data_IF_224138135906
#
_entry.id   IF_224138135906
#
_cell.length_a   1.000
_cell.length_b   1.000
_cell.length_c   1.000
_cell.angle_alpha   90.00
_cell.angle_beta   90.00
_cell.angle_gamma   90.00
#
_symmetry.space_group_name_H-M   'P 1'
#
loop_
_entity.id
_entity.type
_entity.pdbx_description
1 polymer ?
#
# COMPACT_ATOMS: atom_id res chain seq x y z
N UNK A 1 25.55 50.76 48.23
CA UNK A 1 24.12 49.86 48.07
C UNK A 1 24.15 49.94 46.31
N UNK A 2 24.29 48.73 45.78
CA UNK A 2 23.40 47.96 44.75
C UNK A 2 22.28 49.00 44.29
N UNK A 3 21.78 48.52 42.85
CA UNK A 3 22.62 48.02 41.83
C UNK A 3 21.97 48.36 40.52
N UNK A 4 22.59 49.03 39.68
CA UNK A 4 22.25 48.57 38.20
C UNK A 4 22.29 47.40 37.76
N UNK A 5 21.36 47.11 37.10
CA UNK A 5 21.08 46.34 35.72
C UNK A 5 20.15 46.38 34.87
N UNK A 6 20.29 47.14 33.58
CA UNK A 6 19.63 47.06 31.93
C UNK A 6 19.20 45.78 31.72
N UNK A 7 17.81 45.59 31.44
CA UNK A 7 17.20 44.37 30.71
C UNK A 7 18.30 44.04 29.41
N UNK A 8 18.96 43.12 29.23
CA UNK A 8 19.51 42.23 28.11
C UNK A 8 19.27 41.25 27.65
N UNK A 9 18.17 41.24 26.66
CA UNK A 9 18.42 40.32 25.05
C UNK A 9 18.80 38.93 25.75
N UNK A 10 17.80 37.93 26.43
CA UNK A 10 18.08 36.44 26.08
C UNK A 10 18.64 36.02 24.38
N UNK A 11 19.58 35.87 24.83
CA UNK A 11 19.88 34.91 23.43
C UNK A 11 19.04 33.32 23.92
N UNK A 12 18.76 33.03 23.40
CA UNK A 12 18.37 31.19 23.42
C UNK A 12 18.85 30.40 22.41
N UNK A 13 20.05 29.99 23.18
CA UNK A 13 21.12 29.27 22.46
C UNK A 13 19.76 27.73 22.41
N UNK A 14 19.48 27.09 21.35
CA UNK A 14 18.97 25.75 20.62
C UNK A 14 19.83 24.62 20.87
N UNK A 15 19.57 23.46 21.45
CA UNK A 15 20.31 22.38 21.78
C UNK A 15 20.12 21.71 20.35
N UNK A 16 21.21 21.10 19.41
CA UNK A 16 20.40 20.74 18.48
C UNK A 16 20.35 19.21 18.71
N UNK A 17 19.71 18.28 18.62
CA UNK A 17 19.72 17.07 18.37
C UNK A 17 20.36 16.82 17.12
N UNK A 18 20.94 15.57 16.88
CA UNK A 18 20.96 14.60 15.42
C UNK A 18 20.18 13.88 15.33
N UNK A 19 19.40 14.11 14.08
CA UNK A 19 18.31 13.39 13.76
C UNK A 19 18.22 12.94 11.82
N UNK A 20 18.58 12.59 11.89
CA UNK A 20 18.76 12.08 9.90
C UNK A 20 17.11 12.39 9.27
N UNK A 21 17.46 14.07 8.42
CA UNK A 21 15.97 14.26 8.10
C UNK A 21 16.07 13.72 7.04
N UNK A 22 13.98 13.47 6.37
CA UNK A 22 13.63 12.93 5.83
C UNK A 22 12.14 14.19 5.59
N UNK A 23 12.11 13.98 4.02
CA UNK A 23 11.20 14.85 3.24
C UNK A 23 10.34 14.34 2.08
N UNK A 24 9.26 14.74 1.56
CA UNK A 24 8.48 14.10 0.61
C UNK A 24 8.29 15.34 -0.31
N UNK A 25 8.29 14.78 -1.38
CA UNK A 25 7.61 15.80 -2.15
C UNK A 25 7.52 15.01 -3.53
N UNK A 26 6.34 15.82 -4.50
CA UNK A 26 5.25 14.78 -5.29
C UNK A 26 5.23 15.91 -6.18
N UNK A 27 4.89 15.35 -7.51
CA UNK A 27 4.43 15.96 -8.97
C UNK A 27 2.86 15.09 -9.40
N UNK A 28 2.28 15.81 -9.88
CA UNK A 28 0.93 15.38 -9.99
C UNK A 28 0.61 15.40 -11.98
N UNK A 29 0.15 14.51 -12.74
CA UNK A 29 -0.12 14.82 -14.10
C UNK A 29 0.99 15.47 -14.97
N UNK A 30 2.52 14.88 -14.60
CA UNK A 30 3.45 14.96 -15.61
C UNK A 30 3.58 14.35 -16.30
N UNK A 31 3.42 15.13 -18.11
CA UNK A 31 4.14 14.20 -18.97
C UNK A 31 5.14 13.92 -19.45
N UNK A 32 5.92 14.71 -19.29
CA UNK A 32 7.08 14.06 -19.87
C UNK A 32 8.26 13.96 -18.79
N UNK A 33 8.71 12.29 -18.89
CA UNK A 33 9.66 11.40 -18.25
C UNK A 33 11.44 12.69 -18.18
N UNK A 34 11.48 13.30 -18.68
CA UNK A 34 12.98 13.52 -19.29
C UNK A 34 12.64 15.13 -18.40
N UNK A 35 12.00 15.31 -18.11
CA UNK A 35 11.93 16.67 -17.31
C UNK A 35 11.59 16.84 -15.78
N UNK A 36 11.30 15.94 -15.51
CA UNK A 36 10.76 15.72 -14.08
C UNK A 36 11.53 15.92 -12.62
N UNK A 37 13.20 15.86 -13.18
CA UNK A 37 13.66 15.76 -12.49
C UNK A 37 13.74 17.15 -12.14
N UNK A 38 13.98 18.09 -13.17
CA UNK A 38 14.52 19.53 -13.26
C UNK A 38 12.80 20.31 -12.75
N UNK A 39 11.69 19.43 -12.62
CA UNK A 39 10.74 20.43 -12.48
C UNK A 39 10.48 20.58 -10.78
N UNK A 40 9.86 21.94 -10.61
CA UNK A 40 9.55 22.20 -9.18
C UNK A 40 8.36 20.89 -8.57
N UNK A 41 8.47 20.27 -7.55
CA UNK A 41 7.86 19.65 -6.69
C UNK A 41 7.04 20.72 -5.54
N UNK A 42 6.08 19.67 -5.38
CA UNK A 42 5.22 20.15 -4.21
C UNK A 42 5.22 19.30 -2.78
N UNK A 43 4.61 19.36 -1.84
CA UNK A 43 4.80 18.91 -0.63
C UNK A 43 6.10 19.26 0.15
N UNK A 44 6.46 19.01 1.34
CA UNK A 44 7.57 18.86 2.19
C UNK A 44 8.37 20.30 2.10
N UNK A 45 9.34 19.77 2.16
CA UNK A 45 10.65 20.73 1.54
C UNK A 45 10.59 21.75 0.59
N UNK A 46 10.32 21.16 -0.21
CA UNK A 46 10.17 21.25 -2.06
C UNK A 46 9.26 22.37 -1.95
N UNK A 47 7.84 21.91 -1.48
CA UNK A 47 6.67 23.45 -1.59
C UNK A 47 6.47 24.01 -2.59
N UNK A 48 6.43 23.66 -4.02
CA UNK A 48 6.16 23.96 -5.10
C UNK A 48 7.61 25.04 -5.61
N UNK A 49 8.51 24.52 -4.69
CA UNK A 49 9.84 25.79 -5.33
C UNK A 49 11.04 25.25 -5.69
N UNK A 50 11.02 23.30 -4.89
CA UNK A 50 12.24 23.24 -5.37
C UNK A 50 12.21 21.87 -6.38
N UNK A 51 12.85 21.88 -7.30
CA UNK A 51 13.34 20.39 -8.19
C UNK A 51 14.09 19.44 -7.54
N UNK A 52 13.97 18.25 -8.05
CA UNK A 52 14.95 16.95 -7.59
C UNK A 52 16.67 17.54 -7.43
N UNK A 53 16.99 18.13 -8.52
CA UNK A 53 17.74 18.46 -8.84
C UNK A 53 18.60 20.06 -7.95
N UNK A 54 17.45 20.48 -7.07
CA UNK A 54 17.74 21.44 -6.60
C UNK A 54 17.92 20.88 -5.44
N UNK A 55 17.30 19.97 -4.54
CA UNK A 55 17.30 19.19 -3.38
C UNK A 55 18.56 18.48 -3.08
N UNK A 56 18.94 17.36 -4.19
CA UNK A 56 20.19 17.30 -4.74
C UNK A 56 21.57 18.35 -4.36
N UNK A 57 21.63 19.55 -4.85
CA UNK A 57 22.50 20.72 -4.46
C UNK A 57 22.36 21.05 -3.22
N UNK A 58 21.45 20.92 -2.03
CA UNK A 58 20.80 21.21 -1.05
C UNK A 58 21.49 20.27 0.05
N UNK A 59 22.34 18.76 -0.95
CA UNK A 59 22.81 17.59 0.25
C UNK A 59 21.57 16.50 0.39
N UNK A 60 20.26 17.33 -0.19
CA UNK A 60 19.55 15.59 -0.31
C UNK A 60 19.84 14.48 -1.40
N UNK A 61 19.56 13.11 -0.62
CA UNK A 61 19.90 12.10 -1.59
C UNK A 61 18.08 11.86 -1.46
N UNK A 62 18.29 11.37 -2.85
CA UNK A 62 16.77 10.38 -2.84
C UNK A 62 16.95 9.31 -2.01
N UNK A 63 15.44 8.81 -1.05
CA UNK A 63 16.12 7.21 -0.66
C UNK A 63 15.18 6.78 -1.06
N UNK A 64 13.63 6.85 -1.84
CA UNK A 64 12.61 6.11 -2.34
C UNK A 64 11.69 7.24 -3.42
N UNK A 65 11.79 6.78 -4.77
CA UNK A 65 10.64 7.15 -5.50
C UNK A 65 9.56 6.24 -6.04
N UNK A 66 8.48 6.59 -6.07
CA UNK A 66 7.06 6.11 -6.48
C UNK A 66 6.58 6.70 -7.62
N UNK A 67 6.15 5.71 -8.67
CA UNK A 67 6.04 6.61 -10.31
C UNK A 67 4.61 6.01 -10.27
N UNK A 68 3.50 6.67 -10.66
CA UNK A 68 1.94 5.91 -11.14
C UNK A 68 1.68 6.16 -12.21
N UNK A 69 1.23 5.84 -13.38
CA UNK A 69 0.69 6.25 -14.22
C UNK A 69 -0.61 6.29 -14.13
N UNK A 70 -1.17 7.73 -15.13
CA UNK A 70 -2.68 7.98 -14.97
C UNK A 70 -2.52 8.57 -16.60
N UNK A 71 -3.67 7.40 -17.40
CA UNK A 71 -3.73 8.01 -18.59
C UNK A 71 -2.42 8.14 -19.65
N UNK A 72 -2.29 9.41 -20.00
CA UNK A 72 -0.75 9.99 -20.88
C UNK A 72 0.00 10.96 -19.94
N UNK A 73 -0.27 10.66 -18.33
CA UNK A 73 0.70 11.64 -17.54
C UNK A 73 1.25 10.66 -16.51
N UNK A 74 2.22 11.04 -15.89
CA UNK A 74 2.75 10.32 -14.55
C UNK A 74 2.36 10.81 -13.39
N UNK A 75 2.41 10.03 -12.01
CA UNK A 75 2.18 10.98 -10.91
C UNK A 75 4.15 10.46 -10.45
N UNK A 76 4.57 11.46 -9.92
CA UNK A 76 6.18 11.10 -8.88
C UNK A 76 5.50 11.55 -7.39
N UNK A 77 6.71 10.65 -6.42
CA UNK A 77 6.30 10.99 -5.11
C UNK A 77 7.63 10.74 -5.20
N UNK A 78 8.91 11.41 -4.53
CA UNK A 78 10.19 11.19 -3.59
C UNK A 78 10.02 10.96 -2.82
N UNK A 79 10.95 10.32 -1.68
CA UNK A 79 11.18 10.54 -0.35
C UNK A 79 12.93 11.09 -0.48
N UNK A 80 13.30 12.14 0.56
CA UNK A 80 14.40 12.71 0.51
C UNK A 80 14.67 12.37 1.55
N UNK A 81 15.89 11.78 1.96
CA UNK A 81 17.28 11.87 3.19
C UNK A 81 18.19 12.38 3.04
N UNK A 82 18.70 13.67 4.23
CA UNK A 82 20.26 14.13 4.55
C UNK A 82 20.83 13.36 5.74
N UNK A 83 21.86 12.95 5.71
CA UNK A 83 22.46 12.45 6.80
C UNK A 83 22.95 13.99 7.44
N UNK A 84 22.85 14.08 8.53
CA UNK A 84 24.07 15.20 9.29
C UNK A 84 25.28 14.85 8.69
N UNK A 85 25.76 16.59 8.18
CA UNK A 85 27.12 16.35 7.98
C UNK A 85 28.13 15.56 9.59
N UNK A 86 28.40 14.22 9.28
CA UNK A 86 29.46 13.80 10.45
C UNK A 86 30.42 15.16 10.52
N UNK A 87 30.59 15.77 12.26
CA UNK A 87 31.68 16.29 12.09
C UNK A 87 33.02 16.02 11.95
N UNK A 88 33.66 15.79 11.20
CA UNK A 88 35.43 15.69 11.61
C UNK A 88 35.86 15.50 12.86
N UNK A 89 35.97 14.53 13.26
CA UNK A 89 36.82 14.41 14.69
C UNK A 89 38.02 15.10 14.50
N UNK A 90 38.39 16.48 14.82
CA UNK A 90 39.81 16.90 14.45
C UNK A 90 40.20 16.23 16.31
N UNK A 91 41.19 15.05 16.27
CA UNK A 91 42.21 14.46 17.52
C UNK A 91 42.59 15.82 18.05
N UNK A 92 41.96 16.28 18.96
CA UNK A 92 43.31 17.33 20.18
C UNK A 92 43.55 16.21 21.14
N UNK A 93 45.04 16.60 20.86
CA UNK A 93 45.54 15.56 21.99
C UNK A 93 45.32 16.38 23.62
N UNK A 94 45.01 15.43 24.45
CA UNK A 94 45.16 15.46 25.97
C UNK A 94 45.99 16.87 26.66
N UNK A 95 45.23 17.30 27.64
CA UNK A 95 45.47 17.31 29.30
C UNK A 95 44.75 17.24 30.26
N UNK A 96 45.03 17.38 31.25
CA UNK A 96 43.57 17.10 32.22
C UNK A 96 44.08 18.06 33.38
N UNK A 97 42.83 19.18 34.07
CA UNK A 97 43.12 19.83 35.40
C UNK A 97 42.05 19.98 35.90
N UNK A 98 41.58 19.05 36.49
CA UNK A 98 41.18 19.04 38.34
C UNK A 98 40.23 20.67 38.80
N UNK A 99 39.31 20.15 39.54
CA UNK A 99 38.47 20.50 40.55
C UNK A 99 37.32 22.02 40.25
N UNK A 100 36.70 22.14 41.36
CA UNK A 100 35.36 21.01 41.65
C UNK A 100 34.09 21.48 41.64
N UNK A 101 33.19 21.17 42.27
CA UNK A 101 31.79 21.44 43.06
C UNK A 101 30.79 20.52 42.59
N UNK A 102 30.20 20.30 43.73
CA UNK A 102 28.82 19.46 43.61
C UNK A 102 28.40 20.34 44.69
N UNK A 103 26.67 20.43 45.23
CA UNK A 103 25.66 19.01 45.09
C UNK A 103 24.52 19.97 44.68
N UNK A 104 23.83 18.25 44.24
CA UNK A 104 22.07 18.47 44.71
C UNK A 104 21.13 19.61 43.81
N UNK A 105 20.26 18.78 42.55
CA UNK A 105 19.18 18.49 42.42
C UNK A 105 19.00 17.76 41.75
N UNK A 106 18.19 16.22 42.77
CA UNK A 106 16.74 15.44 42.57
C UNK A 106 17.22 14.88 40.76
N UNK A 107 17.72 13.51 41.07
CA UNK A 107 17.31 12.47 40.28
C UNK A 107 15.89 12.20 39.79
N UNK A 108 15.46 12.29 39.21
CA UNK A 108 14.37 11.71 38.27
C UNK A 108 15.07 10.90 37.35
N UNK A 109 14.68 9.66 38.29
CA UNK A 109 15.03 8.31 37.59
C UNK A 109 14.00 8.50 36.24
N UNK A 110 14.41 8.23 34.73
CA UNK A 110 13.60 7.92 33.63
C UNK A 110 13.91 6.34 33.51
N UNK A 111 13.52 5.96 34.10
CA UNK A 111 14.24 4.41 33.58
C UNK A 111 14.09 3.83 32.11
N UNK A 112 15.69 3.63 31.85
CA UNK A 112 15.91 3.22 30.39
C UNK A 112 14.59 2.28 29.45
N UNK A 113 14.62 3.19 28.41
CA UNK A 113 13.93 2.91 27.80
C UNK A 113 14.41 2.60 26.59
N UNK A 114 14.83 0.95 26.74
CA UNK A 114 15.57 0.56 25.29
C UNK A 114 14.98 0.76 24.30
N UNK A 115 15.74 1.46 23.64
CA UNK A 115 15.30 1.87 21.82
C UNK A 115 15.17 0.70 21.15
N UNK A 116 15.71 -0.42 21.24
CA UNK A 116 15.35 -1.52 20.54
C UNK A 116 14.08 -2.09 20.93
N UNK A 117 13.89 -2.33 21.85
CA UNK A 117 12.22 -2.52 22.59
C UNK A 117 11.24 -1.49 21.82
N UNK A 118 11.36 -0.20 21.83
CA UNK A 118 10.52 0.65 20.76
C UNK A 118 10.55 0.52 19.73
N UNK A 119 11.45 0.61 19.04
CA UNK A 119 11.63 0.22 17.56
C UNK A 119 10.85 -1.07 16.89
N UNK A 120 10.85 -1.85 17.71
CA UNK A 120 10.31 -3.48 17.57
C UNK A 120 8.94 -3.04 17.62
N UNK A 121 8.54 -2.96 18.65
CA UNK A 121 7.27 -2.19 18.80
C UNK A 121 6.35 -1.08 17.97
N UNK A 122 7.08 -0.07 17.19
CA UNK A 122 6.73 0.23 15.97
C UNK A 122 6.71 -0.75 14.63
N UNK A 123 7.87 -1.28 14.60
CA UNK A 123 7.74 -2.20 13.32
C UNK A 123 6.52 -2.98 13.31
N UNK A 124 6.44 -4.17 14.38
CA UNK A 124 5.16 -4.98 14.51
C UNK A 124 3.53 -4.15 13.97
N UNK A 125 3.98 -2.74 14.54
CA UNK A 125 2.42 -2.10 14.71
C UNK A 125 2.07 -1.77 13.27
N UNK A 126 3.11 -1.20 12.39
CA UNK A 126 3.44 -1.14 11.08
C UNK A 126 3.28 -2.23 9.95
N UNK A 127 3.57 -2.97 10.23
CA UNK A 127 3.65 -4.45 9.98
C UNK A 127 1.82 -5.36 10.00
N UNK A 128 1.31 -4.83 11.08
CA UNK A 128 -0.10 -4.97 11.46
C UNK A 128 -1.03 -4.51 10.55
N UNK A 129 -0.97 -3.08 10.52
CA UNK A 129 -1.76 -2.28 9.68
C UNK A 129 -1.79 -2.05 8.06
N UNK A 130 -0.34 -2.42 7.80
CA UNK A 130 -0.64 -3.40 6.36
C UNK A 130 -0.75 -4.53 6.07
N UNK A 131 -1.14 -5.73 7.05
CA UNK A 131 -1.96 -6.65 7.03
C UNK A 131 -3.88 -6.24 6.86
N UNK A 132 -3.52 -5.25 7.88
CA UNK A 132 -5.34 -4.72 7.88
C UNK A 132 -5.81 -4.07 6.61
N UNK A 133 -5.23 -2.93 6.17
CA UNK A 133 -5.07 -2.49 4.75
C UNK A 133 -4.94 -4.05 3.43
N UNK A 134 -3.75 -4.76 3.53
CA UNK A 134 -4.27 -5.84 2.76
C UNK A 134 -5.35 -6.29 2.59
N UNK A 135 -5.63 -6.61 3.90
CA UNK A 135 -6.95 -7.47 3.94
C UNK A 135 -8.55 -6.62 4.06
N UNK A 136 -8.57 -5.35 3.73
CA UNK A 136 -9.58 -4.60 3.67
C UNK A 136 -9.68 -4.37 1.83
N UNK A 137 -8.36 -4.02 1.23
CA UNK A 137 -8.23 -4.23 -0.09
C UNK A 137 -8.91 -5.21 -0.85
N UNK A 138 -8.24 -6.96 0.08
CA UNK A 138 -8.57 -8.01 -0.51
C UNK A 138 -10.16 -8.34 -0.30
N UNK A 139 -10.93 -7.45 0.83
CA UNK A 139 -12.56 -7.61 0.53
C UNK A 139 -12.83 -6.81 -0.03
N UNK A 140 -12.53 -5.54 -0.48
CA UNK A 140 -12.63 -4.63 -1.70
C UNK A 140 -13.11 -5.59 -2.89
N UNK A 141 -11.74 -5.83 -3.02
CA UNK A 141 -12.13 -6.48 -4.54
C UNK A 141 -12.51 -7.57 -4.83
N UNK A 142 -12.78 -8.51 -4.10
CA UNK A 142 -13.36 -9.73 -3.63
C UNK A 142 -15.11 -8.98 -4.10
N UNK A 143 -15.36 -8.12 -3.23
CA UNK A 143 -17.33 -7.57 -3.40
C UNK A 143 -17.33 -6.68 -4.96
N UNK A 144 -16.46 -6.36 -4.69
CA UNK A 144 -16.38 -5.99 -6.98
C UNK A 144 -16.31 -6.78 -7.82
N UNK A 145 -15.35 -7.86 -7.59
CA UNK A 145 -15.81 -9.09 -8.35
C UNK A 145 -16.91 -9.77 -8.20
N UNK A 146 -17.52 -9.76 -7.15
CA UNK A 146 -18.86 -10.64 -6.98
C UNK A 146 -19.76 -9.79 -7.62
N UNK A 147 -19.91 -8.44 -7.63
CA UNK A 147 -20.87 -7.58 -8.18
C UNK A 147 -20.84 -7.52 -9.20
N UNK A 148 -19.83 -7.66 -10.11
CA UNK A 148 -19.49 -7.47 -11.94
C UNK A 148 -20.38 -8.97 -12.21
N UNK A 149 -19.82 -9.85 -11.68
CA UNK A 149 -19.89 -11.63 -11.66
C UNK A 149 -21.37 -11.99 -11.58
N UNK A 150 -22.19 -11.22 -10.74
CA UNK A 150 -23.57 -10.94 -10.06
C UNK A 150 -24.46 -10.49 -11.69
N UNK A 151 -24.07 -9.70 -12.03
CA UNK A 151 -24.58 -9.25 -13.24
C UNK A 151 -24.57 -10.06 -14.10
N UNK A 152 -23.65 -10.53 -14.25
CA UNK A 152 -22.93 -11.40 -15.77
C UNK A 152 -24.04 -12.88 -15.87
N UNK A 153 -24.10 -13.18 -14.52
CA UNK A 153 -24.44 -14.50 -14.14
C UNK A 153 -26.18 -14.16 -14.31
N UNK A 154 -26.90 -13.53 -13.45
CA UNK A 154 -27.99 -13.22 -13.43
C UNK A 154 -28.55 -13.31 -15.08
N UNK A 155 -27.87 -12.17 -16.18
CA UNK A 155 -28.11 -11.94 -17.31
C UNK A 155 -27.90 -12.90 -18.25
N UNK A 156 -27.39 -13.89 -18.09
CA UNK A 156 -26.64 -14.91 -19.30
C UNK A 156 -26.62 -16.44 -18.53
N UNK A 157 -26.59 -16.86 -16.92
CA UNK A 157 -26.01 -17.96 -16.93
C UNK A 157 -27.46 -18.44 -16.37
N UNK A 158 -28.15 -17.78 -15.06
CA UNK A 158 -28.75 -18.28 -14.28
C UNK A 158 -29.97 -19.10 -14.58
N UNK A 159 -30.88 -18.71 -15.63
CA UNK A 159 -32.09 -19.64 -16.84
C UNK A 159 -31.55 -20.75 -17.28
N UNK A 160 -30.36 -21.27 -17.32
CA UNK A 160 -30.27 -22.54 -17.59
C UNK A 160 -29.67 -23.27 -16.59
N UNK A 161 -28.42 -22.74 -15.71
CA UNK A 161 -27.83 -23.08 -14.62
C UNK A 161 -28.32 -23.29 -13.56
N UNK A 162 -29.87 -22.54 -12.99
CA UNK A 162 -30.71 -22.51 -11.87
C UNK A 162 -29.86 -20.99 -10.90
N UNK A 163 -30.71 -20.42 -9.94
CA UNK A 163 -30.01 -19.08 -9.15
C UNK A 163 -28.81 -19.23 -8.40
N UNK A 164 -28.16 -20.51 -7.96
CA UNK A 164 -26.84 -20.91 -7.29
C UNK A 164 -26.23 -22.15 -8.05
N UNK A 165 -26.25 -21.82 -9.84
CA UNK A 165 -25.57 -23.14 -10.33
C UNK A 165 -25.28 -24.50 -9.98
N UNK A 166 -26.89 -24.66 -9.72
CA UNK A 166 -27.23 -25.96 -8.91
C UNK A 166 -27.76 -27.27 -10.33
N UNK A 167 -27.69 -26.28 -11.03
CA UNK A 167 -29.02 -26.86 -12.30
C UNK A 167 -28.07 -27.59 -13.01
N UNK A 168 -27.98 -29.02 -13.52
CA UNK A 168 -27.69 -29.66 -14.76
C UNK A 168 -28.06 -28.93 -15.56
N UNK A 169 -28.10 -28.05 -16.44
CA UNK A 169 -28.44 -27.15 -17.80
C UNK A 169 -28.67 -28.33 -19.04
N UNK A 170 -30.08 -28.56 -19.14
CA UNK A 170 -30.81 -29.66 -20.11
C UNK A 170 -30.17 -30.79 -19.90
N UNK A 171 -29.57 -31.40 -19.02
CA UNK A 171 -28.73 -32.75 -18.32
C UNK A 171 -27.52 -32.90 -19.16
N UNK A 172 -26.99 -31.88 -19.57
CA UNK A 172 -25.52 -32.18 -20.81
C UNK A 172 -24.48 -31.65 -19.71
N UNK A 173 -24.49 -30.97 -18.85
CA UNK A 173 -24.02 -30.20 -17.69
C UNK A 173 -23.64 -30.77 -16.29
N UNK A 174 -22.96 -30.08 -16.26
CA UNK A 174 -22.54 -29.97 -14.17
C UNK A 174 -22.64 -29.57 -13.75
N UNK A 175 -23.21 -29.44 -12.31
CA UNK A 175 -23.56 -28.04 -11.84
C UNK A 175 -22.76 -27.30 -11.74
N UNK A 176 -22.15 -26.09 -11.99
CA UNK A 176 -21.60 -24.93 -11.93
C UNK A 176 -20.91 -24.86 -10.96
N UNK A 177 -21.82 -24.58 -9.36
CA UNK A 177 -21.37 -24.52 -8.24
C UNK A 177 -20.41 -25.59 -7.52
N UNK A 178 -20.29 -26.65 -8.21
CA UNK A 178 -19.59 -27.65 -7.58
C UNK A 178 -18.54 -27.99 -8.14
N UNK A 179 -18.00 -26.83 -9.22
CA UNK A 179 -17.03 -26.98 -9.94
C UNK A 179 -15.16 -25.47 -9.19
N UNK A 180 -14.57 -25.98 -9.17
CA UNK A 180 -13.38 -25.54 -8.41
C UNK A 180 -13.02 -24.17 -9.82
N UNK A 181 -12.07 -22.99 -9.38
CA UNK A 181 -11.91 -22.01 -10.53
C UNK A 181 -11.28 -23.01 -11.53
N UNK A 182 -10.28 -23.89 -11.46
CA UNK A 182 -9.62 -23.93 -12.79
C UNK A 182 -10.12 -25.05 -13.81
N UNK A 183 -11.56 -25.84 -12.87
CA UNK A 183 -12.46 -26.84 -14.08
C UNK A 183 -13.38 -25.42 -14.66
N UNK A 184 -13.91 -24.31 -14.07
CA UNK A 184 -14.73 -23.63 -14.26
C UNK A 184 -13.92 -22.41 -15.47
N UNK A 185 -12.64 -22.23 -15.35
CA UNK A 185 -12.19 -21.65 -16.45
C UNK A 185 -11.48 -21.80 -17.52
N UNK A 186 -11.36 -23.41 -17.18
CA UNK A 186 -11.08 -24.73 -18.36
C UNK A 186 -12.12 -24.70 -19.61
N UNK A 187 -13.59 -25.24 -18.87
CA UNK A 187 -14.49 -25.69 -19.45
C UNK A 187 -15.40 -24.07 -20.10
N UNK A 188 -15.52 -23.08 -20.03
CA UNK A 188 -15.20 -22.22 -20.37
C UNK A 188 -14.38 -21.96 -21.85
N UNK A 189 -13.16 -22.10 -21.41
CA UNK A 189 -11.81 -21.51 -22.36
C UNK A 189 -12.01 -22.81 -23.71
N UNK A 190 -12.36 -23.89 -23.07
CA UNK A 190 -12.59 -25.42 -24.44
C UNK A 190 -13.53 -25.23 -25.29
N UNK A 191 -14.75 -24.78 -24.22
CA UNK A 191 -16.19 -24.28 -25.30
C UNK A 191 -15.70 -22.65 -26.11
N UNK A 192 -15.57 -21.95 -25.57
CA UNK A 192 -14.72 -20.91 -26.64
C UNK A 192 -13.78 -21.50 -27.73
N UNK A 193 -13.05 -22.09 -27.63
CA UNK A 193 -11.88 -22.92 -28.35
C UNK A 193 -12.61 -23.86 -29.21
N UNK A 194 -13.78 -24.38 -29.06
CA UNK A 194 -14.52 -25.91 -30.11
C UNK A 194 -13.94 -27.69 -29.14
N UNK A 195 -12.72 -27.03 -28.33
CA UNK A 195 -12.38 -28.28 -27.77
C UNK A 195 -13.12 -29.12 -26.68
N UNK A 196 -14.39 -28.53 -26.19
CA UNK A 196 -15.02 -29.13 -25.52
C UNK A 196 -16.25 -29.33 -25.26
N UNK A 197 -16.52 -30.54 -25.92
CA UNK A 197 -18.49 -30.71 -26.28
C UNK A 197 -19.32 -31.73 -25.70
N UNK A 198 -20.21 -31.99 -24.76
CA UNK A 198 -21.19 -33.06 -24.51
C UNK A 198 -22.05 -33.18 -25.09
N UNK A 199 -22.75 -33.03 -26.41
CA UNK A 199 -23.38 -32.90 -27.33
C UNK A 199 -24.36 -31.69 -27.40
N UNK A 200 -23.92 -30.52 -26.58
CA UNK A 200 -24.76 -29.29 -26.32
C UNK A 200 -23.27 -28.63 -26.11
N UNK A 201 -22.33 -28.57 -26.55
CA UNK A 201 -21.64 -27.03 -26.84
C UNK A 201 -22.05 -25.69 -27.80
N UNK A 202 -22.81 -25.80 -28.61
CA UNK A 202 -23.45 -25.09 -29.39
C UNK A 202 -24.01 -24.08 -28.41
N UNK A 203 -24.88 -24.79 -27.57
CA UNK A 203 -25.78 -23.76 -26.29
C UNK A 203 -24.65 -22.93 -25.50
N UNK A 204 -23.57 -23.35 -25.03
CA UNK A 204 -22.74 -22.54 -24.09
C UNK A 204 -21.91 -22.04 -24.97
N UNK A 205 -21.73 -22.40 -26.32
CA UNK A 205 -20.61 -21.18 -27.31
C UNK A 205 -20.36 -19.85 -27.57
N UNK A 206 -22.04 -19.33 -27.65
CA UNK A 206 -21.99 -17.76 -27.91
C UNK A 206 -21.95 -17.10 -26.69
N UNK A 207 -22.26 -17.78 -25.08
CA UNK A 207 -21.73 -17.06 -24.07
C UNK A 207 -20.67 -17.29 -23.94
N UNK A 208 -19.81 -18.31 -23.78
CA UNK A 208 -18.17 -18.51 -23.50
C UNK A 208 -17.38 -17.77 -24.45
N UNK A 209 -17.70 -17.28 -25.85
CA UNK A 209 -16.91 -16.26 -27.01
C UNK A 209 -16.73 -14.82 -26.62
N UNK A 210 -18.06 -14.49 -25.70
CA UNK A 210 -18.02 -13.41 -25.15
C UNK A 210 -17.99 -13.36 -23.89
N UNK A 211 -16.99 -13.88 -22.99
CA UNK A 211 -16.76 -14.06 -21.66
C UNK A 211 -15.16 -13.29 -21.76
N UNK A 212 -14.43 -12.86 -21.58
CA UNK A 212 -12.88 -12.52 -20.78
C UNK A 212 -12.72 -13.37 -19.73
N UNK A 213 -11.24 -13.97 -19.34
CA UNK A 213 -11.09 -14.81 -18.20
C UNK A 213 -11.37 -13.87 -16.86
N UNK A 214 -11.07 -12.62 -16.83
CA UNK A 214 -11.86 -11.81 -15.66
C UNK A 214 -12.97 -11.74 -15.28
N UNK A 215 -14.13 -12.06 -16.59
CA UNK A 215 -15.47 -12.36 -16.50
C UNK A 215 -15.59 -13.57 -15.76
N UNK A 216 -14.86 -15.23 -16.25
CA UNK A 216 -15.10 -15.98 -15.69
C UNK A 216 -14.92 -16.27 -14.12
N UNK A 217 -14.06 -15.73 -13.98
CA UNK A 217 -13.24 -15.70 -12.20
C UNK A 217 -14.71 -14.34 -11.92
N UNK A 218 -14.76 -13.62 -12.04
CA UNK A 218 -15.75 -12.57 -11.45
C UNK A 218 -17.21 -13.05 -10.62
N UNK A 219 -17.78 -14.54 -12.01
CA UNK A 219 -18.84 -14.48 -11.76
C UNK A 219 -18.68 -16.19 -11.05
N UNK A 220 -17.33 -16.92 -11.06
CA UNK A 220 -16.81 -17.65 -9.82
C UNK A 220 -16.45 -17.14 -8.82
N UNK A 221 -16.35 -16.00 -8.32
CA UNK A 221 -16.29 -15.17 -7.12
C UNK A 221 -18.23 -14.97 -6.42
N UNK A 222 -18.77 -14.70 -7.06
CA UNK A 222 -20.28 -14.66 -6.73
C UNK A 222 -20.88 -15.74 -6.70
N UNK A 223 -20.66 -17.02 -7.49
CA UNK A 223 -21.45 -18.01 -7.36
C UNK A 223 -20.52 -18.62 -5.76
N UNK A 224 -19.38 -18.58 -5.66
CA UNK A 224 -18.92 -19.10 -3.77
C UNK A 224 -19.33 -18.16 -2.56
N UNK A 225 -19.38 -16.58 -3.72
CA UNK A 225 -19.87 -15.41 -2.55
C UNK A 225 -21.51 -16.03 -1.88
N UNK A 226 -22.24 -16.67 -2.74
CA UNK A 226 -23.86 -16.93 -2.33
C UNK A 226 -24.00 -18.80 -1.91
N UNK A 227 -22.99 -19.65 -2.37
CA UNK A 227 -23.22 -20.42 -2.06
C UNK A 227 -22.21 -20.76 -0.63
N UNK A 228 -21.23 -20.28 -0.12
CA UNK A 228 -20.56 -20.19 1.18
C UNK A 228 -21.14 -19.67 2.28
N UNK A 229 -21.78 -18.40 2.12
CA UNK A 229 -23.13 -17.80 3.26
C UNK A 229 -23.77 -18.77 4.03
N UNK A 230 -23.92 -19.52 3.64
CA UNK A 230 -25.64 -20.74 3.18
C UNK A 230 -24.87 -21.67 3.82
N UNK A 231 -23.81 -22.15 3.90
CA UNK A 231 -22.82 -23.57 4.86
C UNK A 231 -22.34 -23.13 5.92
N UNK A 232 -22.45 -21.53 6.39
CA UNK A 232 -22.00 -20.72 7.31
C UNK A 232 -23.28 -20.95 8.31
N UNK A 233 -24.99 -20.78 7.68
CA UNK A 233 -25.65 -20.76 8.51
C UNK A 233 -26.16 -22.35 8.91
N UNK A 234 -26.01 -23.07 7.60
CA UNK A 234 -26.79 -24.59 7.97
C UNK A 234 -25.43 -25.62 9.18
N UNK A 235 -24.61 -24.97 9.65
CA UNK A 235 -23.59 -25.56 10.49
C UNK A 235 -23.89 -25.16 11.61
N UNK A 236 -24.87 -23.83 12.09
CA UNK A 236 -24.85 -23.25 12.83
C UNK A 236 -26.94 -23.66 13.80
N UNK A 237 -27.21 -24.73 13.08
CA UNK A 237 -28.23 -24.91 13.23
C UNK A 237 -28.29 -26.14 13.63
#
# INVERSE_FOLDING_TARGET
MRLLTTLTLTSMMTLSIAAAQTTMCFKQNHKDMATIENTKLDGGLCKGSKSVEDMKKEGWQIDDIKITSKENANNYIYIFKKADPKKEVIVQKVTPVIQPTTPTTKQVVVSNIDEAALEEKILQRLEQRKKEEIALKKKQIYFRKSKSGEKLYKNKCQSCHGEKGEIKSKGFSREINKLNLQDFTISIRDYNNGTYDRGAAFIMRPYATLMTDQDVKNVYVYLRSINQKKKKEETKK
#
